data_IF_471431767744
#
_entry.id   IF_471431767744
#
_cell.length_a   1.000
_cell.length_b   1.000
_cell.length_c   1.000
_cell.angle_alpha   90.00
_cell.angle_beta   90.00
_cell.angle_gamma   90.00
#
_symmetry.space_group_name_H-M   'P 1'
#
loop_
_entity.id
_entity.type
_entity.pdbx_description
1 polymer ?
#
# COMPACT_ATOMS: atom_id res chain seq x y z
N UNK A 1 40.70 3.54 -2.69
CA UNK A 1 39.63 4.62 -2.54
C UNK A 1 37.96 4.39 -2.94
N UNK A 2 37.18 3.96 -1.71
CA UNK A 2 36.20 3.72 -1.71
C UNK A 2 35.26 5.08 -2.39
N UNK A 3 34.68 5.21 -3.39
CA UNK A 3 33.71 6.20 -3.77
C UNK A 3 32.43 5.62 -3.01
N UNK A 4 32.39 6.55 -1.85
CA UNK A 4 30.95 6.37 -1.19
C UNK A 4 29.75 6.99 -2.11
N UNK A 5 29.59 5.95 -2.99
CA UNK A 5 28.11 6.68 -4.02
C UNK A 5 27.19 7.10 -2.45
N UNK A 6 26.67 8.90 -2.88
CA UNK A 6 25.83 9.16 -1.77
C UNK A 6 24.69 8.65 -2.77
N UNK A 7 23.51 7.41 -1.88
CA UNK A 7 22.22 7.48 -2.78
C UNK A 7 21.64 8.40 -2.41
N UNK A 8 21.30 8.83 -3.71
CA UNK A 8 20.16 10.05 -3.85
C UNK A 8 18.93 9.88 -2.89
N UNK A 9 18.68 10.26 -2.20
CA UNK A 9 16.94 10.54 -1.39
C UNK A 9 16.23 9.61 -2.05
N UNK A 10 15.69 8.93 -1.86
CA UNK A 10 14.22 7.87 -2.54
C UNK A 10 13.38 9.01 -2.58
N UNK A 11 12.60 9.38 -3.67
CA UNK A 11 11.27 10.37 -3.92
C UNK A 11 9.99 9.15 -3.73
N UNK A 12 9.37 9.49 -2.70
CA UNK A 12 8.11 8.11 -2.73
C UNK A 12 7.09 9.40 -3.93
N UNK A 13 6.83 8.81 -4.64
CA UNK A 13 5.83 9.69 -5.26
C UNK A 13 4.43 9.28 -4.74
N UNK A 14 3.71 8.68 -3.87
CA UNK A 14 2.88 8.45 -2.83
C UNK A 14 2.35 9.23 -1.44
N UNK A 15 4.13 9.91 -1.51
CA UNK A 15 4.17 10.57 -0.01
C UNK A 15 3.38 11.95 -0.01
N UNK A 16 1.93 11.70 0.89
CA UNK A 16 0.82 12.65 0.48
C UNK A 16 1.44 14.33 1.01
N UNK A 17 2.47 14.47 2.20
CA UNK A 17 3.21 15.79 1.99
C UNK A 17 3.80 16.38 1.31
N UNK A 18 3.87 15.86 0.20
CA UNK A 18 4.45 16.48 -1.46
C UNK A 18 3.52 17.58 -2.04
N UNK A 19 2.10 17.24 -1.89
CA UNK A 19 0.95 18.05 -2.02
C UNK A 19 1.54 19.21 -1.47
N UNK A 20 1.90 19.11 0.01
CA UNK A 20 1.86 20.85 0.33
C UNK A 20 3.44 21.36 -0.04
N UNK A 21 4.14 20.56 -0.10
CA UNK A 21 5.65 21.03 -0.46
C UNK A 21 5.98 22.09 -1.46
N UNK A 22 4.82 20.75 -2.53
CA UNK A 22 4.65 21.94 -4.15
C UNK A 22 3.48 22.70 -4.20
N UNK A 23 2.31 22.70 -3.49
CA UNK A 23 1.01 23.65 -3.64
C UNK A 23 1.03 24.24 -2.87
N UNK A 24 1.35 24.10 -1.63
CA UNK A 24 1.09 24.86 -0.25
C UNK A 24 -0.49 24.43 0.57
N UNK A 25 -0.57 23.37 -0.08
CA UNK A 25 -2.31 22.43 -0.09
C UNK A 25 -2.31 20.93 0.15
N UNK A 26 -3.03 20.26 0.63
CA UNK A 26 -3.43 18.56 0.12
C UNK A 26 -4.19 19.01 -0.74
N UNK A 27 -3.87 18.28 -1.94
CA UNK A 27 -4.37 18.19 -3.20
C UNK A 27 -4.64 16.31 -3.09
N UNK A 28 -5.56 16.39 -4.49
CA UNK A 28 -5.95 14.90 -4.91
C UNK A 28 -5.07 14.68 -5.72
N UNK A 29 -4.16 13.73 -5.72
CA UNK A 29 -2.92 13.55 -6.35
C UNK A 29 -2.54 12.00 -6.45
N UNK A 30 -3.41 11.40 -5.85
CA UNK A 30 -2.96 10.33 -6.20
C UNK A 30 -4.56 9.46 -6.42
N UNK A 31 -4.45 8.10 -7.11
CA UNK A 31 -5.52 7.34 -7.54
C UNK A 31 -5.52 6.21 -7.32
N UNK A 32 -6.41 5.26 -6.66
CA UNK A 32 -6.17 3.60 -6.35
C UNK A 32 -7.76 3.33 -7.06
N UNK A 33 -7.04 1.97 -8.07
CA UNK A 33 -8.36 1.41 -9.28
C UNK A 33 -8.33 -0.18 -8.70
N UNK A 34 -9.70 -0.78 -8.24
CA UNK A 34 -9.99 -1.52 -8.05
C UNK A 34 -10.46 -2.44 -9.38
N UNK A 35 -9.23 -3.40 -9.73
CA UNK A 35 -9.79 -3.94 -11.54
C UNK A 35 -10.78 -5.28 -11.41
N UNK A 36 -10.30 -6.36 -10.33
CA UNK A 36 -10.93 -7.61 -10.39
C UNK A 36 -11.28 -7.65 -9.04
N UNK A 37 -12.31 -8.40 -8.67
CA UNK A 37 -12.36 -9.50 -7.48
C UNK A 37 -12.02 -10.78 -7.21
N UNK A 38 -11.43 -11.04 -8.61
CA UNK A 38 -10.58 -12.40 -8.89
C UNK A 38 -9.63 -12.45 -7.85
N UNK A 39 -9.32 -13.30 -6.99
CA UNK A 39 -8.13 -13.44 -6.24
C UNK A 39 -7.69 -15.10 -6.40
N UNK A 40 -6.35 -15.81 -6.65
CA UNK A 40 -5.93 -16.98 -6.23
C UNK A 40 -5.98 -17.87 -4.71
N UNK A 41 -5.95 -16.68 -3.84
CA UNK A 41 -5.46 -16.39 -3.27
C UNK A 41 -6.50 -16.19 -2.06
N UNK A 42 -6.97 -16.55 -0.48
CA UNK A 42 -7.59 -15.77 0.80
C UNK A 42 -6.54 -15.96 1.83
N UNK A 43 -6.17 -14.27 1.51
CA UNK A 43 -5.42 -14.19 2.78
C UNK A 43 -5.55 -14.70 4.26
N UNK A 44 -4.70 -14.49 5.03
CA UNK A 44 -5.74 -14.18 6.44
C UNK A 44 -5.93 -13.09 6.92
N UNK A 45 -5.04 -11.88 5.98
CA UNK A 45 -4.77 -10.37 6.44
C UNK A 45 -5.57 -9.88 5.70
N UNK A 46 -6.29 -10.31 4.79
CA UNK A 46 -6.72 -9.79 3.44
C UNK A 46 -8.04 -8.59 3.63
N UNK A 47 -7.56 -6.87 2.94
CA UNK A 47 -8.35 -6.21 3.34
C UNK A 47 -9.64 -6.20 2.27
N UNK A 48 -9.97 -6.63 1.22
CA UNK A 48 -11.00 -6.98 0.79
C UNK A 48 -11.88 -8.37 0.39
N UNK A 49 -11.11 -9.03 1.81
CA UNK A 49 -11.72 -10.89 1.34
C UNK A 49 -13.12 -10.84 1.31
N UNK A 50 -13.77 -10.30 1.93
CA UNK A 50 -15.38 -10.13 1.82
C UNK A 50 -15.95 -10.08 0.26
N UNK A 51 -14.98 -8.89 -0.39
CA UNK A 51 -15.76 -8.87 -1.92
C UNK A 51 -14.94 -9.39 -2.85
N UNK A 52 -14.26 -10.71 -2.55
CA UNK A 52 -13.56 -11.88 -3.39
C UNK A 52 -14.46 -12.41 -3.97
N UNK A 53 -14.72 -12.23 -5.47
CA UNK A 53 -15.38 -13.42 -6.33
C UNK A 53 -15.06 -14.44 -6.93
N UNK A 54 -15.92 -15.58 -7.16
CA UNK A 54 -15.36 -16.67 -8.24
C UNK A 54 -15.56 -15.94 -9.83
N UNK A 55 -16.16 -14.64 -10.10
CA UNK A 55 -16.53 -14.58 -10.90
C UNK A 55 -16.52 -12.73 -10.91
N UNK A 56 -16.08 -12.06 -12.07
CA UNK A 56 -15.98 -10.36 -11.54
C UNK A 56 -17.29 -10.09 -12.08
N UNK A 57 -17.67 -8.86 -11.82
CA UNK A 57 -18.78 -8.48 -12.06
C UNK A 57 -18.82 -8.28 -13.62
N UNK A 58 -19.58 -7.03 -13.75
CA UNK A 58 -19.91 -6.45 -15.63
C UNK A 58 -19.17 -5.06 -14.59
N UNK A 59 -17.96 -4.51 -15.46
CA UNK A 59 -17.02 -3.33 -15.30
C UNK A 59 -18.08 -2.43 -16.14
N UNK A 60 -18.05 -0.87 -15.25
CA UNK A 60 -18.68 0.39 -15.56
C UNK A 60 -18.13 0.30 -16.96
N UNK A 61 -18.11 1.19 -17.89
CA UNK A 61 -17.67 1.72 -19.08
C UNK A 61 -15.92 2.16 -18.92
N UNK A 62 -15.36 1.48 -19.63
CA UNK A 62 -13.41 2.11 -19.26
C UNK A 62 -13.47 3.96 -19.34
N UNK A 63 -13.96 3.82 -20.93
CA UNK A 63 -14.42 5.24 -21.06
C UNK A 63 -14.97 6.41 -19.80
N UNK A 64 -15.97 5.92 -18.94
CA UNK A 64 -16.52 6.92 -17.71
C UNK A 64 -15.20 7.13 -16.72
N UNK A 65 -14.26 5.82 -16.52
CA UNK A 65 -13.32 6.13 -15.28
C UNK A 65 -12.74 7.08 -16.08
N UNK A 66 -12.02 7.14 -17.45
CA UNK A 66 -10.83 8.07 -17.72
C UNK A 66 -11.42 9.17 -17.59
N UNK A 67 -12.52 9.51 -18.53
CA UNK A 67 -13.41 10.75 -18.24
C UNK A 67 -13.50 11.53 -16.78
N UNK A 68 -13.50 10.58 -16.25
CA UNK A 68 -13.14 11.11 -14.46
C UNK A 68 -12.10 11.51 -13.58
N UNK A 69 -10.68 10.40 -14.66
CA UNK A 69 -9.70 10.48 -14.23
C UNK A 69 -9.04 12.11 -14.94
N UNK A 70 -9.79 12.19 -15.93
CA UNK A 70 -9.11 13.85 -16.43
C UNK A 70 -9.38 15.21 -15.95
N UNK A 71 -10.83 14.95 -15.06
CA UNK A 71 -11.26 15.81 -14.27
C UNK A 71 -9.86 15.89 -13.01
N UNK A 72 -8.89 15.16 -12.67
CA UNK A 72 -8.02 15.44 -11.63
C UNK A 72 -6.63 16.34 -12.57
N UNK A 73 -6.48 17.43 -11.94
CA UNK A 73 -5.51 18.49 -12.89
C UNK A 73 -4.12 17.66 -12.38
N UNK A 74 -4.19 17.80 -10.99
CA UNK A 74 -2.39 17.45 -10.56
C UNK A 74 -2.25 15.63 -9.99
N UNK A 75 -3.01 14.84 -11.25
CA UNK A 75 -2.46 13.31 -10.93
C UNK A 75 -0.72 12.65 -10.94
N UNK A 76 -0.51 12.26 -9.89
CA UNK A 76 0.84 12.17 -9.54
C UNK A 76 1.19 10.47 -9.50
N UNK A 77 0.53 10.05 -9.09
CA UNK A 77 0.25 8.84 -8.73
C UNK A 77 -0.71 7.80 -9.16
N UNK A 78 -0.92 7.05 -9.63
CA UNK A 78 -1.74 5.72 -9.74
C UNK A 78 -1.39 4.27 -9.08
N UNK A 79 -2.33 3.71 -8.91
CA UNK A 79 -2.62 2.42 -8.55
C UNK A 79 -3.62 1.28 -8.93
N UNK A 80 -2.89 0.42 -9.61
CA UNK A 80 -4.07 -0.57 -9.66
C UNK A 80 -4.07 -1.92 -8.69
N UNK A 81 -4.99 -2.07 -7.98
CA UNK A 81 -5.13 -3.01 -7.22
C UNK A 81 -6.69 -4.01 -6.83
N UNK A 82 -6.92 -5.37 -6.62
CA UNK A 82 -8.40 -5.46 -6.14
C UNK A 82 -8.05 -7.16 -5.55
N UNK A 83 -8.20 -7.97 -6.51
CA UNK A 83 -7.67 -9.14 -5.71
C UNK A 83 -6.59 -9.64 -5.92
N UNK A 84 -6.45 -10.47 -6.92
CA UNK A 84 -4.92 -10.49 -8.09
C UNK A 84 -5.29 -9.86 -9.34
N UNK A 85 -5.03 -8.71 -9.96
CA UNK A 85 -5.01 -8.00 -11.18
C UNK A 85 -4.84 -8.69 -12.23
N UNK A 86 -3.84 -9.63 -12.41
CA UNK A 86 -2.80 -10.33 -12.97
C UNK A 86 -3.75 -11.74 -13.59
N UNK A 87 -4.76 -12.01 -12.51
CA UNK A 87 -5.60 -12.93 -12.80
C UNK A 87 -6.52 -13.19 -14.02
N UNK A 88 -7.01 -12.40 -14.49
CA UNK A 88 -8.16 -12.47 -15.30
C UNK A 88 -7.59 -11.91 -16.80
N UNK A 89 -7.23 -12.48 -17.63
CA UNK A 89 -6.44 -11.80 -18.98
C UNK A 89 -7.22 -11.19 -19.77
N UNK A 90 -8.72 -11.01 -19.65
CA UNK A 90 -9.58 -10.48 -19.99
C UNK A 90 -9.50 -9.12 -19.36
N UNK A 91 -9.34 -8.87 -18.15
CA UNK A 91 -9.32 -7.50 -17.65
C UNK A 91 -8.10 -6.79 -17.90
N UNK A 92 -6.78 -8.14 -18.01
CA UNK A 92 -5.77 -7.38 -17.65
C UNK A 92 -6.01 -6.63 -19.33
N UNK A 93 -5.99 -7.03 -20.60
CA UNK A 93 -6.23 -6.60 -21.52
C UNK A 93 -7.19 -5.00 -21.81
N UNK A 94 -8.50 -5.77 -21.33
CA UNK A 94 -9.65 -4.47 -21.23
C UNK A 94 -9.56 -3.20 -20.28
N UNK A 95 -8.66 -3.60 -19.31
CA UNK A 95 -8.54 -2.45 -18.04
C UNK A 95 -7.53 -2.09 -17.64
N UNK A 96 -6.77 -3.10 -17.14
CA UNK A 96 -5.05 -3.12 -16.21
C UNK A 96 -4.40 -2.20 -17.89
N UNK A 97 -3.93 -2.86 -18.83
CA UNK A 97 -3.19 -2.28 -19.74
C UNK A 97 -3.32 -1.27 -20.02
N UNK A 98 -4.54 -0.68 -20.49
CA UNK A 98 -5.34 0.97 -20.91
C UNK A 98 -5.40 1.69 -19.92
N UNK A 99 -5.61 1.46 -18.64
CA UNK A 99 -5.30 2.50 -17.06
C UNK A 99 -4.03 2.96 -16.88
N UNK A 100 -2.94 1.57 -16.79
CA UNK A 100 -1.80 1.94 -16.80
C UNK A 100 -1.20 2.92 -17.70
N UNK A 101 -1.56 2.50 -19.23
CA UNK A 101 -1.22 3.48 -20.33
C UNK A 101 -0.84 5.08 -20.44
N UNK A 102 -2.81 5.18 -19.86
CA UNK A 102 -3.18 6.17 -19.61
C UNK A 102 -2.55 7.01 -18.74
N UNK A 103 -2.56 6.65 -17.62
CA UNK A 103 -1.70 7.23 -16.58
C UNK A 103 -0.54 7.69 -16.31
N UNK A 104 0.62 6.63 -17.22
CA UNK A 104 2.04 6.73 -17.74
C UNK A 104 2.06 8.06 -18.87
N UNK A 105 0.90 8.11 -19.52
CA UNK A 105 1.06 9.09 -21.17
C UNK A 105 0.83 10.47 -20.21
N UNK A 106 0.20 10.52 -19.17
CA UNK A 106 -0.31 11.62 -18.48
C UNK A 106 1.22 12.02 -17.59
N UNK A 107 2.27 11.48 -17.39
CA UNK A 107 3.11 11.50 -17.01
C UNK A 107 3.19 11.36 -15.10
N UNK A 108 1.84 10.48 -14.60
CA UNK A 108 1.77 10.01 -13.56
C UNK A 108 2.65 8.41 -13.04
N UNK A 109 3.26 8.88 -11.96
CA UNK A 109 3.65 7.32 -11.72
C UNK A 109 2.96 6.08 -11.31
N UNK A 110 2.94 4.94 -12.31
CA UNK A 110 2.28 3.95 -11.85
C UNK A 110 2.75 2.94 -11.07
N UNK A 111 1.78 2.34 -10.63
CA UNK A 111 2.11 1.37 -9.65
C UNK A 111 0.89 0.06 -9.92
N UNK A 112 1.37 -1.17 -9.44
CA UNK A 112 -0.18 -2.47 -9.69
C UNK A 112 0.60 -3.32 -8.37
N UNK A 113 -0.48 -3.17 -7.47
CA UNK A 113 -0.36 -4.54 -6.37
C UNK A 113 -0.58 -5.79 -6.54
N UNK A 114 -0.07 -6.71 -6.91
CA UNK A 114 0.17 -7.91 -6.97
C UNK A 114 0.70 -9.38 -5.75
N UNK A 115 0.36 -10.37 -6.30
CA UNK A 115 0.81 -11.24 -5.40
C UNK A 115 1.98 -12.25 -5.79
N UNK A 116 2.32 -12.17 -7.34
CA UNK A 116 2.81 -12.33 -8.05
C UNK A 116 3.04 -13.65 -8.35
N UNK A 117 2.05 -14.45 -8.28
CA UNK A 117 2.33 -15.96 -8.12
C UNK A 117 1.29 -16.52 -9.28
N UNK A 118 1.13 -15.45 -10.83
CA UNK A 118 0.73 -15.30 -12.17
C UNK A 118 1.97 -15.99 -13.16
N UNK A 119 1.84 -16.51 -14.06
CA UNK A 119 2.61 -16.51 -15.17
C UNK A 119 3.57 -15.68 -15.47
N UNK A 120 4.52 -15.68 -15.58
CA UNK A 120 5.88 -14.26 -16.12
C UNK A 120 5.53 -13.23 -17.13
N UNK A 121 4.49 -13.83 -18.19
CA UNK A 121 4.35 -13.30 -19.30
C UNK A 121 3.57 -12.46 -19.04
N UNK A 122 2.58 -12.42 -18.13
CA UNK A 122 1.08 -11.66 -18.07
C UNK A 122 1.79 -10.36 -17.63
N UNK A 123 3.30 -10.30 -17.19
CA UNK A 123 3.66 -9.18 -16.68
C UNK A 123 4.11 -8.21 -17.57
N UNK A 124 4.73 -9.54 -18.75
CA UNK A 124 5.26 -8.57 -19.35
C UNK A 124 4.48 -7.47 -20.22
N UNK A 125 3.27 -7.94 -20.25
CA UNK A 125 1.97 -6.73 -20.99
C UNK A 125 2.23 -5.70 -20.35
N UNK A 126 2.40 -5.20 -18.91
CA UNK A 126 2.30 -4.21 -18.18
C UNK A 126 3.29 -3.01 -18.15
N UNK A 127 5.00 -4.08 -18.35
CA UNK A 127 5.71 -3.49 -18.32
C UNK A 127 6.05 -2.02 -18.95
N UNK A 128 5.74 -1.80 -20.07
CA UNK A 128 6.04 -0.51 -20.58
C UNK A 128 5.52 0.63 -20.07
N UNK A 129 4.64 0.30 -18.97
CA UNK A 129 3.67 1.78 -18.67
C UNK A 129 3.46 1.26 -17.01
N UNK A 130 4.86 0.58 -16.31
CA UNK A 130 4.70 -0.10 -15.27
C UNK A 130 6.19 1.09 -14.65
N UNK A 131 5.62 1.95 -13.30
CA UNK A 131 7.18 2.31 -12.97
C UNK A 131 7.02 1.35 -11.49
N UNK A 132 6.42 0.96 -10.57
CA UNK A 132 6.75 0.20 -10.10
C UNK A 132 5.82 -1.10 -9.53
N UNK A 133 6.54 -2.39 -9.33
CA UNK A 133 5.63 -3.54 -9.34
C UNK A 133 5.52 -3.83 -7.65
N UNK A 134 4.08 -3.46 -6.79
CA UNK A 134 4.33 -3.95 -5.59
C UNK A 134 3.68 -5.01 -5.22
N UNK A 135 4.65 -5.61 -4.33
CA UNK A 135 4.34 -7.18 -4.14
C UNK A 135 3.94 -7.16 -2.71
N UNK A 136 3.00 -8.20 -2.11
CA UNK A 136 2.74 -8.96 -1.07
C UNK A 136 3.56 -9.84 -0.38
N UNK A 137 4.34 -9.07 0.35
CA UNK A 137 5.50 -10.63 0.76
C UNK A 137 5.04 -10.58 2.39
N UNK A 138 4.46 -11.22 3.12
CA UNK A 138 4.35 -12.18 4.45
C UNK A 138 4.37 -12.97 5.13
N UNK A 139 5.67 -13.40 4.48
CA UNK A 139 5.97 -15.16 4.55
C UNK A 139 7.60 -15.08 4.75
N UNK A 140 7.54 -15.91 5.58
CA UNK A 140 8.95 -16.41 6.35
C UNK A 140 9.50 -17.98 5.59
N UNK A 141 8.72 -18.38 5.45
CA UNK A 141 8.97 -19.81 5.00
C UNK A 141 7.10 -20.04 3.91
N UNK A 142 7.98 -21.27 2.97
CA UNK A 142 6.69 -21.66 1.81
C UNK A 142 5.92 -22.14 3.08
N UNK A 143 6.18 -22.54 3.85
CA UNK A 143 5.28 -22.94 5.31
C UNK A 143 3.88 -21.73 5.67
N UNK A 144 4.43 -20.66 6.12
CA UNK A 144 3.66 -19.74 6.15
C UNK A 144 2.68 -19.16 5.01
N UNK A 145 3.73 -19.12 3.74
CA UNK A 145 2.73 -18.52 2.68
C UNK A 145 1.84 -19.44 2.27
N UNK A 146 1.94 -21.07 3.02
CA UNK A 146 0.51 -22.08 2.72
C UNK A 146 -0.21 -21.66 3.45
N UNK A 147 0.19 -21.30 4.86
CA UNK A 147 -1.01 -21.09 6.19
C UNK A 147 -1.44 -19.62 5.80
N UNK A 148 -0.84 -18.52 5.74
CA UNK A 148 -1.39 -16.99 5.35
C UNK A 148 -2.22 -17.27 4.18
N UNK A 149 -1.77 -17.71 3.58
CA UNK A 149 -1.89 -17.18 2.24
C UNK A 149 -3.40 -17.69 1.61
N UNK A 150 -4.08 -18.99 2.61
CA UNK A 150 -5.03 -19.82 1.63
C UNK A 150 -5.58 -19.65 3.17
N UNK A 151 -5.30 -19.01 4.21
CA UNK A 151 -6.46 -19.17 5.44
C UNK A 151 -7.85 -19.38 4.81
N UNK A 152 -7.85 -18.46 4.72
CA UNK A 152 -10.08 -18.46 4.48
C UNK A 152 -10.42 -19.39 2.80
N UNK A 153 -9.21 -19.89 2.60
CA UNK A 153 -9.72 -20.53 1.32
C UNK A 153 -10.44 -22.08 2.24
N UNK A 154 -12.25 -22.09 1.09
CA UNK A 154 -12.96 -23.00 1.55
C UNK A 154 -12.04 -24.51 0.46
N UNK A 155 -11.83 -23.98 -0.90
CA UNK A 155 -11.10 -25.60 -1.45
C UNK A 155 -9.64 -25.36 -1.03
N UNK A 156 -8.54 -25.67 -0.60
CA UNK A 156 -7.24 -25.18 -0.92
C UNK A 156 -6.47 -25.90 -1.96
N UNK A 157 -5.75 -25.45 -2.83
CA UNK A 157 -4.95 -26.04 -3.21
C UNK A 157 -3.91 -27.11 -2.58
N UNK A 158 -3.67 -28.18 -3.36
CA UNK A 158 -3.16 -29.29 -2.31
C UNK A 158 -1.40 -28.26 -2.17
N UNK A 159 -0.94 -29.61 -1.31
CA UNK A 159 0.30 -28.61 -1.03
C UNK A 159 1.81 -28.61 -2.18
N UNK A 160 1.65 -29.36 -2.75
CA UNK A 160 2.96 -29.27 -3.89
C UNK A 160 2.01 -28.03 -4.44
N UNK A 161 0.94 -27.44 -4.89
CA UNK A 161 0.60 -26.28 -5.57
C UNK A 161 0.85 -25.06 -5.36
N UNK A 162 0.49 -25.33 -3.44
CA UNK A 162 1.01 -23.89 -2.88
C UNK A 162 2.65 -23.34 -2.85
N UNK A 163 3.09 -24.19 -2.65
CA UNK A 163 4.78 -24.78 -3.29
C UNK A 163 4.90 -24.08 -4.27
N UNK A 164 4.83 -24.86 -5.47
CA UNK A 164 4.95 -23.99 -6.40
C UNK A 164 4.41 -22.39 -6.69
N UNK A 165 2.99 -22.45 -6.15
CA UNK A 165 2.86 -20.68 -6.53
C UNK A 165 4.08 -19.94 -6.07
N UNK A 166 4.64 -20.13 -4.39
CA UNK A 166 5.59 -19.52 -3.71
C UNK A 166 6.71 -19.70 -4.32
N UNK A 167 7.41 -20.16 -5.28
CA UNK A 167 8.74 -20.66 -5.79
C UNK A 167 8.17 -19.79 -7.01
N UNK A 168 6.91 -19.92 -7.76
CA UNK A 168 6.58 -18.89 -9.22
C UNK A 168 7.08 -17.34 -8.25
N UNK A 169 6.53 -16.85 -7.08
CA UNK A 169 6.59 -15.50 -6.71
C UNK A 169 8.06 -14.94 -6.96
N UNK A 170 8.45 -16.31 -6.32
CA UNK A 170 9.95 -15.96 -5.66
C UNK A 170 11.16 -15.79 -7.42
N UNK A 171 10.83 -16.63 -7.94
CA UNK A 171 11.40 -16.93 -9.16
C UNK A 171 10.83 -15.41 -10.03
N UNK A 172 9.46 -15.06 -10.05
CA UNK A 172 9.00 -13.67 -10.73
C UNK A 172 10.21 -12.43 -10.51
N UNK A 173 9.85 -12.44 -9.42
CA UNK A 173 10.43 -11.33 -8.38
C UNK A 173 12.07 -11.09 -9.05
N UNK A 174 12.70 -12.59 -8.68
CA UNK A 174 14.18 -12.32 -9.48
C UNK A 174 14.39 -11.76 -11.00
N UNK A 175 13.36 -12.94 -11.61
CA UNK A 175 13.56 -12.56 -12.68
C UNK A 175 13.07 -10.89 -13.48
N UNK A 176 11.89 -10.34 -12.52
CA UNK A 176 11.93 -9.04 -13.32
C UNK A 176 12.65 -7.95 -12.95
N UNK A 177 13.38 -8.02 -11.07
CA UNK A 177 14.18 -7.57 -10.99
C UNK A 177 15.74 -6.84 -12.04
N UNK A 178 15.97 -8.45 -12.17
CA UNK A 178 17.00 -8.84 -13.10
C UNK A 178 16.68 -7.81 -14.69
N UNK A 179 15.30 -7.55 -14.93
CA UNK A 179 14.86 -6.95 -16.15
C UNK A 179 14.98 -5.46 -15.74
N UNK A 180 15.54 -4.95 -14.85
CA UNK A 180 15.80 -3.75 -14.21
C UNK A 180 13.85 -3.44 -13.85
N UNK A 181 13.25 -3.95 -13.61
CA UNK A 181 11.60 -3.55 -12.94
C UNK A 181 11.89 -3.26 -11.61
N UNK A 182 11.35 -1.95 -10.98
CA UNK A 182 11.19 -1.97 -9.59
C UNK A 182 10.47 -2.75 -9.02
N UNK A 183 10.95 -3.83 -7.97
CA UNK A 183 10.16 -4.55 -6.84
C UNK A 183 10.46 -3.89 -5.67
N UNK A 184 9.07 -3.52 -5.53
CA UNK A 184 8.77 -3.08 -4.00
C UNK A 184 7.82 -3.88 -3.35
N UNK A 185 8.36 -4.99 -2.36
CA UNK A 185 8.00 -6.02 -1.47
C UNK A 185 7.34 -5.36 -0.13
N UNK A 186 5.74 -5.77 0.46
CA UNK A 186 5.22 -4.92 1.42
C UNK A 186 4.90 -6.21 2.44
N UNK A 187 5.71 -5.61 3.33
CA UNK A 187 5.20 -6.60 4.62
C UNK A 187 4.40 -6.04 5.85
N UNK A 188 3.48 -6.36 5.86
CA UNK A 188 2.25 -6.40 7.41
C UNK A 188 3.16 -6.62 8.83
N UNK A 189 3.01 -5.93 9.88
CA UNK A 189 3.85 -6.12 11.21
C UNK A 189 3.03 -6.62 11.91
N UNK A 190 2.30 -7.94 11.84
CA UNK A 190 1.38 -8.46 13.03
C UNK A 190 2.07 -9.47 13.36
N UNK A 191 1.15 -10.17 14.02
CA UNK A 191 1.43 -11.45 15.43
C UNK A 191 2.28 -12.67 14.46
N UNK A 192 1.66 -12.93 13.10
CA UNK A 192 2.34 -14.26 12.19
C UNK A 192 3.61 -13.87 11.53
N UNK A 193 3.87 -12.31 11.38
CA UNK A 193 5.44 -11.79 10.72
C UNK A 193 6.30 -11.64 11.43
N UNK A 194 5.27 -10.61 12.69
CA UNK A 194 6.66 -10.34 13.63
C UNK A 194 7.81 -11.25 13.98
N UNK A 195 7.46 -12.55 14.06
CA UNK A 195 8.56 -13.67 14.17
C UNK A 195 9.38 -13.94 13.47
N UNK A 196 9.06 -13.41 12.05
CA UNK A 196 10.24 -13.86 11.18
C UNK A 196 10.44 -13.00 10.35
N UNK A 197 10.11 -11.58 10.72
CA UNK A 197 10.95 -10.66 9.84
C UNK A 197 12.02 -10.44 9.23
N UNK A 198 12.96 -10.79 10.18
CA UNK A 198 14.72 -11.06 9.43
C UNK A 198 14.51 -12.06 8.27
N UNK A 199 13.85 -13.00 8.08
CA UNK A 199 14.14 -13.97 7.37
C UNK A 199 13.23 -13.52 5.87
N UNK A 200 12.01 -12.81 5.80
CA UNK A 200 11.22 -12.08 5.10
C UNK A 200 11.98 -11.36 4.84
N UNK A 201 12.75 -10.36 5.77
CA UNK A 201 13.51 -9.15 4.81
C UNK A 201 14.93 -9.78 3.91
N UNK A 202 15.53 -10.84 4.29
CA UNK A 202 16.38 -11.55 3.74
C UNK A 202 16.04 -12.07 2.14
N UNK A 203 14.51 -12.70 2.24
CA UNK A 203 14.00 -13.28 0.88
C UNK A 203 13.37 -11.79 0.33
N UNK A 204 13.24 -11.15 0.77
CA UNK A 204 12.86 -9.77 0.12
C UNK A 204 14.02 -9.22 -0.89
N UNK A 205 15.67 -9.34 -0.16
CA UNK A 205 16.43 -9.34 -0.43
C UNK A 205 17.37 -10.42 -1.78
N UNK A 206 17.11 -11.66 -1.35
CA UNK A 206 17.43 -12.54 -2.68
C UNK A 206 16.45 -12.43 -3.41
N UNK A 207 14.88 -11.64 -3.47
CA UNK A 207 14.18 -11.32 -4.77
C UNK A 207 15.59 -10.24 -5.59
N UNK A 208 16.44 -9.65 -4.71
CA UNK A 208 16.74 -8.20 -5.55
C UNK A 208 15.93 -7.06 -5.99
N UNK A 209 14.04 -6.78 -4.84
CA UNK A 209 13.62 -5.87 -4.71
C UNK A 209 14.47 -4.91 -3.90
N UNK A 210 14.14 -3.78 -4.78
CA UNK A 210 14.88 -2.31 -4.28
C UNK A 210 14.38 -1.80 -3.14
N UNK A 211 12.89 -1.99 -2.93
CA UNK A 211 12.54 -1.64 -1.72
C UNK A 211 11.37 -2.75 -0.74
N UNK A 212 12.01 -2.44 0.66
CA UNK A 212 10.96 -3.37 1.02
C UNK A 212 10.39 -2.20 2.21
N UNK A 213 8.76 -2.35 2.08
CA UNK A 213 7.73 -1.54 2.71
C UNK A 213 7.01 -2.12 3.69
N UNK A 214 6.95 -1.53 4.52
CA UNK A 214 6.51 -2.40 6.06
C UNK A 214 5.95 -0.95 6.93
N UNK A 215 4.68 -1.56 7.36
CA UNK A 215 3.55 -1.17 8.11
C UNK A 215 2.79 -2.14 9.11
N UNK A 216 2.24 -1.32 9.80
CA UNK A 216 1.03 -2.58 11.17
C UNK A 216 0.07 -3.02 9.99
N UNK A 217 -0.25 -4.15 10.52
CA UNK A 217 -1.78 -4.62 10.23
C UNK A 217 -3.16 -3.76 11.00
N UNK A 218 -3.60 -3.36 10.42
CA UNK A 218 -4.79 -3.08 10.48
C UNK A 218 -6.24 -3.57 10.72
N UNK A 219 -6.67 -4.15 11.99
CA UNK A 219 -8.00 -4.81 11.45
C UNK A 219 -8.99 -4.71 10.33
N UNK A 220 -9.59 -5.40 9.63
CA UNK A 220 -10.38 -5.14 8.60
C UNK A 220 -10.69 -6.28 7.92
N UNK A 221 -11.66 -6.57 7.30
CA UNK A 221 -12.42 -7.80 6.32
C UNK A 221 -11.86 -9.09 6.71
N UNK A 222 -10.92 -9.39 6.62
CA UNK A 222 -10.54 -10.82 6.78
C UNK A 222 -9.12 -10.43 7.93
N UNK A 223 -8.85 -9.66 8.34
CA UNK A 223 -7.90 -9.59 8.86
C UNK A 223 -8.63 -9.06 10.41
N UNK A 224 -10.03 -8.35 11.15
CA UNK A 224 -11.01 -8.07 11.82
C UNK A 224 -11.00 -9.34 12.91
N UNK A 225 -10.65 -10.22 12.80
CA UNK A 225 -10.60 -11.38 13.80
C UNK A 225 -9.08 -11.22 14.30
N UNK A 226 -7.97 -10.92 13.76
CA UNK A 226 -6.59 -11.45 14.40
C UNK A 226 -5.94 -10.39 15.36
N UNK A 227 -5.39 -10.90 16.16
CA UNK A 227 -5.02 -10.19 16.80
C UNK A 227 -4.08 -9.23 16.15
N UNK A 228 -4.00 -7.55 17.26
CA UNK A 228 -3.52 -6.21 17.17
C UNK A 228 -2.26 -6.45 17.63
N UNK A 229 -0.90 -6.27 16.80
CA UNK A 229 0.34 -6.06 17.64
C UNK A 229 0.09 -4.90 18.71
N UNK A 230 1.13 -5.32 19.37
CA UNK A 230 0.90 -4.02 20.81
C UNK A 230 1.55 -3.00 19.95
N UNK A 231 1.92 -1.38 20.28
CA UNK A 231 2.70 -0.89 20.09
C UNK A 231 4.20 -1.12 20.18
N UNK A 232 4.64 -2.17 21.89
CA UNK A 232 5.92 -2.42 21.73
C UNK A 232 6.17 -3.13 21.17
N UNK A 233 6.13 -4.61 20.65
CA UNK A 233 5.92 -5.58 19.64
C UNK A 233 6.03 -4.95 18.36
N UNK A 234 5.55 -3.68 17.72
CA UNK A 234 5.37 -3.09 16.79
C UNK A 234 6.93 -2.20 16.81
N UNK A 235 6.90 -1.72 17.54
CA UNK A 235 8.74 -0.42 17.81
C UNK A 235 9.67 -1.56 17.89
N UNK A 236 9.23 -3.12 19.38
CA UNK A 236 10.78 -3.97 18.72
C UNK A 236 10.76 -4.20 17.53
N UNK A 237 9.64 -4.85 16.83
CA UNK A 237 10.06 -5.28 15.12
C UNK A 237 10.58 -4.43 14.46
N UNK A 238 10.11 -3.21 14.49
CA UNK A 238 10.99 -2.08 13.11
C UNK A 238 12.52 -2.32 14.13
N UNK A 239 12.81 -2.02 15.39
CA UNK A 239 14.32 -2.14 16.24
C UNK A 239 15.08 -2.84 15.24
N UNK A 240 14.47 -4.30 15.24
CA UNK A 240 14.89 -5.46 15.09
C UNK A 240 15.12 -5.36 13.31
N UNK A 241 14.31 -5.17 12.28
CA UNK A 241 14.33 -4.48 11.42
C UNK A 241 15.52 -3.73 10.49
N UNK A 242 15.21 -2.81 11.15
CA UNK A 242 16.76 -1.34 11.37
C UNK A 242 18.03 -2.34 11.68
N UNK A 243 18.52 -3.18 12.10
CA UNK A 243 19.64 -3.77 13.00
C UNK A 243 19.65 -5.10 11.97
N UNK A 244 18.87 -5.53 11.21
CA UNK A 244 19.33 -6.41 10.16
C UNK A 244 19.39 -6.55 8.67
N UNK A 245 18.66 -4.88 8.42
CA UNK A 245 18.58 -4.71 6.85
C UNK A 245 19.87 -4.56 6.05
N UNK A 246 19.77 -5.04 5.13
CA UNK A 246 20.77 -4.64 3.94
C UNK A 246 20.56 -3.12 3.31
N UNK A 247 21.37 -2.47 3.64
CA UNK A 247 21.30 -0.76 3.79
C UNK A 247 21.29 -0.31 2.22
N UNK A 248 21.36 -1.53 1.35
CA UNK A 248 21.50 -1.16 0.00
C UNK A 248 19.66 -1.52 -0.42
N UNK A 249 18.82 -1.78 0.55
CA UNK A 249 17.39 -2.07 0.10
C UNK A 249 16.53 -0.86 0.76
N UNK A 250 15.82 0.22 0.07
CA UNK A 250 15.46 1.38 0.78
C UNK A 250 14.11 0.43 1.95
N UNK A 251 14.05 1.05 2.57
CA UNK A 251 13.28 0.34 3.70
C UNK A 251 11.93 1.95 3.99
N UNK A 252 11.05 1.91 3.50
CA UNK A 252 10.00 2.33 3.88
C UNK A 252 8.95 1.92 4.70
N UNK A 253 8.92 2.39 5.55
CA UNK A 253 7.78 2.75 6.89
C UNK A 253 6.70 3.83 7.13
N UNK A 254 5.49 3.04 6.33
CA UNK A 254 4.00 3.32 6.66
C UNK A 254 3.14 3.52 7.37
N UNK A 255 2.33 4.06 7.69
CA UNK A 255 1.32 4.22 8.46
C UNK A 255 1.33 4.11 10.02
N UNK A 256 2.82 4.39 10.67
CA UNK A 256 3.20 4.15 12.05
C UNK A 256 2.21 4.77 12.90
N UNK A 257 1.79 3.75 13.88
CA UNK A 257 1.34 4.75 15.09
C UNK A 257 2.05 5.51 16.28
N UNK A 258 3.17 6.01 15.58
CA UNK A 258 4.22 6.95 16.63
C UNK A 258 4.29 8.37 16.04
N UNK A 259 4.43 9.50 16.60
CA UNK A 259 4.78 10.54 16.32
C UNK A 259 5.84 11.73 16.98
N UNK A 260 6.37 12.35 16.36
CA UNK A 260 7.23 13.45 16.85
C UNK A 260 7.16 14.18 17.72
N UNK A 261 5.08 14.20 18.39
CA UNK A 261 4.77 14.76 19.10
C UNK A 261 4.25 13.74 20.50
N UNK A 262 4.79 12.87 20.54
CA UNK A 262 4.86 11.82 21.82
C UNK A 262 5.61 12.31 22.83
N UNK A 263 5.00 11.79 24.32
CA UNK A 263 5.29 12.37 25.43
C UNK A 263 6.24 11.31 25.92
N UNK A 264 6.47 9.44 25.16
CA UNK A 264 6.87 8.58 25.49
C UNK A 264 8.76 8.61 24.55
N UNK A 265 9.33 8.32 25.71
CA UNK A 265 10.72 8.82 25.28
C UNK A 265 11.53 7.43 24.14
N UNK A 266 10.79 6.03 24.00
CA UNK A 266 11.08 5.31 23.08
C UNK A 266 10.36 5.42 21.91
N UNK A 267 9.05 5.85 21.76
CA UNK A 267 8.58 6.47 20.56
C UNK A 267 9.16 7.51 19.53
N UNK A 268 10.28 8.51 20.95
CA UNK A 268 10.51 9.80 20.41
C UNK A 268 12.40 8.99 19.97
N UNK A 269 13.04 8.21 20.68
CA UNK A 269 13.82 7.33 19.97
C UNK A 269 13.96 6.89 18.85
N UNK A 270 12.52 5.64 18.63
CA UNK A 270 12.27 4.73 17.24
C UNK A 270 12.00 6.59 16.22
N UNK A 271 11.39 7.07 16.88
CA UNK A 271 11.17 8.49 15.70
C UNK A 271 12.68 9.06 15.04
N UNK A 272 13.23 9.37 16.24
CA UNK A 272 15.08 9.82 15.62
C UNK A 272 16.12 8.49 14.69
N UNK A 273 16.20 7.48 15.38
CA UNK A 273 16.41 6.67 14.03
C UNK A 273 15.60 6.32 12.88
N UNK A 274 14.65 6.57 13.31
CA UNK A 274 13.57 6.28 11.54
C UNK A 274 14.14 7.85 11.02
N UNK A 275 14.41 8.75 11.19
CA UNK A 275 14.89 10.05 10.28
C UNK A 275 16.40 10.05 10.74
N UNK A 276 16.89 9.30 10.88
CA UNK A 276 18.77 9.43 10.96
C UNK A 276 19.22 8.23 10.21
N UNK A 277 18.66 7.15 9.94
CA UNK A 277 19.01 6.19 9.12
C UNK A 277 19.17 6.00 7.70
N UNK A 278 20.16 5.80 7.07
CA UNK A 278 20.35 6.35 5.21
C UNK A 278 19.78 5.09 5.28
N UNK A 279 18.98 5.48 3.79
CA UNK A 279 17.99 4.78 2.85
C UNK A 279 16.81 4.18 3.64
N UNK A 280 16.50 5.00 4.81
CA UNK A 280 15.06 4.89 5.20
C UNK A 280 14.01 5.94 5.71
N UNK A 281 12.94 6.07 4.81
CA UNK A 281 11.86 6.74 4.65
C UNK A 281 10.70 6.36 5.64
N UNK A 282 10.22 7.69 6.14
CA UNK A 282 8.55 7.60 6.91
C UNK A 282 7.47 8.56 5.88
N UNK A 283 6.42 7.67 5.73
CA UNK A 283 5.53 8.00 4.88
C UNK A 283 4.46 8.49 5.44
N UNK A 284 4.14 9.59 5.25
CA UNK A 284 2.61 9.85 5.41
C UNK A 284 1.58 9.27 4.88
N UNK A 285 0.67 8.16 5.71
CA UNK A 285 -0.57 7.83 4.56
C UNK A 285 -1.28 8.77 3.49
N UNK A 286 -1.31 7.89 2.67
CA UNK A 286 -2.22 8.81 1.58
C UNK A 286 -3.39 9.19 1.37
N UNK A 287 -4.14 8.43 1.82
CA UNK A 287 -5.46 7.67 2.28
C UNK A 287 -6.21 8.92 2.93
N UNK A 288 -7.28 9.11 1.74
CA UNK A 288 -8.42 10.59 2.60
C UNK A 288 -7.09 12.17 2.29
N UNK A 289 -6.03 11.73 2.07
CA UNK A 289 -4.74 12.95 2.04
C UNK A 289 -4.75 13.86 0.21
N UNK A 290 -3.98 12.65 -0.01
CA UNK A 290 -4.25 12.46 -1.61
C UNK A 290 -4.29 11.75 -2.33
N UNK A 291 -5.32 10.46 -1.79
CA UNK A 291 -5.57 9.43 -2.16
C UNK A 291 -6.74 9.18 -2.08
N UNK A 292 -7.68 8.96 -3.20
CA UNK A 292 -8.78 8.21 -2.90
C UNK A 292 -8.98 6.88 -4.14
N UNK A 293 -9.88 6.10 -3.73
CA UNK A 293 -10.24 4.57 -4.51
C UNK A 293 -11.15 4.24 -4.83
N UNK A 294 -11.26 3.87 -5.74
CA UNK A 294 -12.58 3.46 -7.00
C UNK A 294 -12.17 2.10 -7.05
N UNK A 295 -13.88 1.34 -6.98
CA UNK A 295 -13.74 0.33 -7.92
C UNK A 295 -14.60 0.26 -8.87
N UNK A 296 -13.95 -0.61 -9.97
CA UNK A 296 -14.41 -0.27 -11.54
C UNK A 296 -15.75 -0.50 -11.66
N UNK A 297 -16.38 -2.61 -11.01
CA UNK A 297 -17.36 -2.70 -10.88
C UNK A 297 -18.43 -2.00 -10.64
N UNK A 298 -18.51 -1.06 -8.96
CA UNK A 298 -19.88 -0.41 -8.66
C UNK A 298 -19.58 1.02 -8.61
N UNK A 299 -18.31 1.50 -9.30
CA UNK A 299 -18.43 2.77 -9.40
C UNK A 299 -17.73 3.88 -8.10
N UNK A 300 -18.06 2.95 -6.73
CA UNK A 300 -17.70 3.40 -5.62
C UNK A 300 -16.79 4.36 -5.37
N UNK A 301 -16.51 5.43 -5.17
CA UNK A 301 -15.61 6.54 -4.48
C UNK A 301 -15.61 6.43 -3.25
N UNK A 302 -14.28 5.97 -2.51
CA UNK A 302 -14.27 5.55 -1.01
C UNK A 302 -12.46 5.73 -0.44
N UNK A 303 -12.83 5.98 0.77
CA UNK A 303 -10.56 7.16 1.25
C UNK A 303 -9.98 5.64 0.92
N UNK A 304 -10.79 4.12 1.28
CA UNK A 304 -9.50 3.67 1.89
C UNK A 304 -10.43 2.11 1.72
N UNK A 305 -9.35 1.14 1.10
CA UNK A 305 -10.45 -0.27 1.07
C UNK A 305 -10.12 -0.79 2.22
N UNK A 306 -9.74 -0.26 3.25
CA UNK A 306 -9.33 -0.83 4.90
C UNK A 306 -10.30 -0.07 5.70
N UNK A 307 -11.22 -0.89 6.18
CA UNK A 307 -11.87 -0.48 7.67
C UNK A 307 -13.55 -0.25 6.37
N UNK A 308 -14.29 0.45 7.76
CA UNK A 308 -15.38 0.77 7.26
C UNK A 308 -15.99 1.66 7.23
N UNK A 309 -15.77 2.41 5.88
CA UNK A 309 -15.31 4.12 5.73
C UNK A 309 -16.63 4.29 4.70
N UNK A 310 -17.69 5.62 5.04
CA UNK A 310 -18.25 5.86 4.09
C UNK A 310 -18.13 5.88 2.33
N UNK A 311 -19.19 5.74 1.55
CA UNK A 311 -19.15 5.88 0.55
C UNK A 311 -18.82 7.38 0.58
N UNK A 312 -18.07 7.95 -0.74
CA UNK A 312 -17.99 9.66 -0.59
C UNK A 312 -18.85 9.72 -1.97
N UNK A 313 -19.09 8.90 -2.91
CA UNK A 313 -19.83 9.22 -4.14
C UNK A 313 -19.61 8.17 -4.94
N UNK A 314 -20.02 8.12 -6.57
CA UNK A 314 -19.79 6.89 -7.61
C UNK A 314 -19.10 8.24 -8.75
N UNK A 315 -18.52 7.38 -9.40
CA UNK A 315 -18.07 8.01 -10.64
C UNK A 315 -19.25 8.56 -11.86
N UNK A 316 -20.58 7.42 -11.70
CA UNK A 316 -21.66 7.59 -12.64
C UNK A 316 -21.91 8.97 -12.64
N UNK A 317 -22.05 9.78 -11.29
CA UNK A 317 -22.74 10.80 -10.91
C UNK A 317 -22.20 11.92 -10.11
N UNK A 318 -21.09 11.60 -9.58
CA UNK A 318 -20.01 12.71 -8.87
C UNK A 318 -18.46 12.38 -9.58
N UNK A 319 -17.59 13.86 -9.23
CA UNK A 319 -16.56 14.19 -9.85
C UNK A 319 -15.69 13.56 -8.87
N UNK A 320 -14.17 13.39 -8.74
CA UNK A 320 -13.57 12.97 -7.84
C UNK A 320 -13.28 14.26 -7.14
N UNK A 321 -13.21 15.15 -7.74
CA UNK A 321 -12.60 16.78 -6.42
C UNK A 321 -14.10 16.90 -5.75
N UNK A 322 -15.06 16.27 -6.15
CA UNK A 322 -16.60 16.73 -5.38
C UNK A 322 -16.60 15.93 -4.00
N UNK A 323 -16.03 14.57 -4.19
CA UNK A 323 -15.72 13.44 -3.62
C UNK A 323 -14.69 13.93 -2.79
N UNK A 324 -13.67 14.23 -2.81
CA UNK A 324 -12.86 14.44 -2.30
C UNK A 324 -13.07 15.83 -1.34
N UNK A 325 -13.91 16.34 -1.65
CA UNK A 325 -14.13 17.57 -1.18
C UNK A 325 -14.99 17.23 0.62
N UNK A 326 -16.02 16.43 -0.17
CA UNK A 326 -16.72 16.07 0.89
C UNK A 326 -16.04 15.02 1.95
N UNK A 327 -14.98 14.14 1.57
CA UNK A 327 -14.45 13.55 2.66
C UNK A 327 -13.37 15.10 3.69
N UNK A 328 -13.12 15.83 2.94
CA UNK A 328 -12.23 17.22 3.74
C UNK A 328 -13.33 18.01 4.27
N UNK A 329 -14.26 17.57 4.47
CA UNK A 329 -15.01 18.48 5.33
C UNK A 329 -15.99 17.76 5.98
N UNK A 330 -15.79 16.51 6.22
CA UNK A 330 -16.39 15.40 6.78
C UNK A 330 -15.66 15.92 8.77
N UNK A 331 -16.83 15.29 9.46
CA UNK A 331 -16.22 15.40 11.01
C UNK A 331 -14.98 14.49 11.17
N UNK A 332 -15.32 13.36 10.45
CA UNK A 332 -14.43 12.21 10.63
C UNK A 332 -13.20 12.88 9.78
N UNK A 333 -12.81 13.56 9.14
CA UNK A 333 -11.38 13.98 8.72
C UNK A 333 -10.86 15.18 9.46
N UNK A 334 -11.60 15.65 9.79
CA UNK A 334 -11.56 17.27 10.79
C UNK A 334 -11.20 15.96 12.21
N UNK A 335 -11.24 15.40 12.14
CA UNK A 335 -10.75 14.58 13.48
C UNK A 335 -9.73 14.67 13.32
N UNK A 336 -9.32 14.05 12.07
CA UNK A 336 -8.11 13.86 11.95
C UNK A 336 -6.96 14.82 11.64
N UNK A 337 -7.43 16.10 11.19
CA UNK A 337 -6.74 17.06 10.91
C UNK A 337 -5.84 17.31 12.04
N UNK A 338 -4.16 17.00 11.59
CA UNK A 338 -2.86 17.52 12.70
C UNK A 338 -2.34 17.38 12.03
N UNK A 339 -1.45 18.60 11.61
CA UNK A 339 -0.45 19.06 10.98
C UNK A 339 0.95 19.48 11.60
N UNK A 340 2.11 19.02 11.23
CA UNK A 340 3.07 19.71 11.89
C UNK A 340 3.90 19.63 10.77
N UNK A 341 4.38 21.18 9.79
CA UNK A 341 5.57 21.21 9.34
C UNK A 341 7.00 21.00 9.44
N UNK A 342 7.07 21.48 10.72
CA UNK A 342 8.57 21.00 11.09
C UNK A 342 9.37 19.65 11.34
N UNK A 343 8.72 18.72 11.48
CA UNK A 343 8.66 17.48 11.25
C UNK A 343 7.74 16.79 9.93
N UNK A 344 7.10 17.99 8.90
CA UNK A 344 6.56 17.21 7.79
C UNK A 344 5.72 15.97 8.21
N UNK A 345 5.10 16.09 9.34
CA UNK A 345 4.00 14.85 9.82
C UNK A 345 2.67 15.20 9.68
N UNK A 346 1.87 14.49 8.99
CA UNK A 346 0.30 14.65 9.24
C UNK A 346 -0.60 14.09 10.20
N UNK A 347 0.11 13.48 10.79
CA UNK A 347 -0.59 12.88 12.46
C UNK A 347 -1.23 11.59 11.10
N UNK A 348 -2.17 10.60 12.13
CA UNK A 348 -2.76 9.38 12.45
C UNK A 348 -3.52 9.44 10.97
N UNK A 349 -3.48 8.34 10.03
CA UNK A 349 -4.79 7.92 9.11
C UNK A 349 -5.68 7.54 9.77
N UNK A 350 -7.05 7.43 9.28
CA UNK A 350 -8.53 6.62 10.49
C UNK A 350 -8.06 5.52 10.50
N UNK A 351 -7.73 4.27 10.51
CA UNK A 351 -6.70 3.19 10.83
C UNK A 351 -6.32 3.45 11.92
N UNK A 352 -5.09 3.82 12.02
CA UNK A 352 -3.89 4.44 12.83
C UNK A 352 -5.43 4.76 14.12
N UNK A 353 -6.04 5.64 13.84
CA UNK A 353 -6.71 6.62 14.78
C UNK A 353 -7.60 5.49 15.34
N UNK A 354 -8.87 4.69 14.59
CA UNK A 354 -9.72 3.50 15.90
C UNK A 354 -9.00 2.49 16.05
N UNK A 355 -7.86 2.34 15.83
CA UNK A 355 -7.04 1.05 16.55
C UNK A 355 -6.07 1.69 18.63
N UNK A 356 -5.64 2.62 17.87
CA UNK A 356 -4.90 2.84 18.98
C UNK A 356 -5.12 4.15 19.68
N UNK A 357 -6.07 5.14 18.83
CA UNK A 357 -6.24 6.78 19.33
C UNK A 357 -7.24 7.05 19.43
N UNK A 358 -8.86 5.87 19.67
CA UNK A 358 -10.01 6.54 19.67
C UNK A 358 -10.43 7.35 20.24
N UNK A 359 -10.19 7.82 21.51
CA UNK A 359 -10.05 9.03 22.14
C UNK A 359 -9.48 10.02 21.89
N UNK A 360 -8.67 9.87 21.27
CA UNK A 360 -7.92 11.16 20.82
C UNK A 360 -8.54 11.64 19.76
N UNK A 361 -8.65 13.32 19.73
CA UNK A 361 -8.92 14.46 18.58
C UNK A 361 -7.76 15.36 18.57
N UNK A 362 -7.40 14.67 16.88
CA UNK A 362 -5.85 15.24 16.64
C UNK A 362 -6.40 16.64 16.49
N UNK A 363 -7.20 17.41 16.20
CA UNK A 363 -7.49 18.39 15.61
C UNK A 363 -6.96 19.58 16.59
N UNK A 364 -6.69 19.13 17.81
CA UNK A 364 -6.58 19.83 19.07
C UNK A 364 -4.98 19.82 19.31
N UNK A 365 -4.22 19.32 18.98
CA UNK A 365 -3.04 19.03 18.87
C UNK A 365 -1.84 19.80 17.54
N UNK A 366 -2.46 20.24 17.07
CA UNK A 366 -1.80 21.09 15.75
C UNK A 366 -1.66 22.30 16.21
N UNK A 367 -1.58 22.99 17.89
CA UNK A 367 -1.50 23.86 18.04
C UNK A 367 -0.35 24.02 19.27
N UNK A 368 0.16 23.30 19.51
CA UNK A 368 1.25 22.98 20.34
C UNK A 368 2.57 23.05 19.14
N UNK A 369 2.85 23.18 18.14
CA UNK A 369 3.88 23.29 17.33
C UNK A 369 4.15 24.72 16.35
#
# INVERSE_FOLDING_TARGET
>A
MNVQQTIAPHTDPWEAYRDIEQYGELTLSNIEVTTTTLCNMRCEHCAVGYTLSPKDPDPLPLDLLIRRLDEIPRLRAFSITGGEPMMNMKSVREYVVPLLKYAHERGAKTQINSNLTMPLERYDLILPYLDVLHISHNYGSVDDFSLIGFAHSKHKPKEEQRHAMFQRMIENAKALTARGVIVSAETMLNKRTLPHLENIHQQIVEMGCQRHEVHPMYPSDFASSLEVASLDEIKSGIHRLLDCRNQNVWMLFGTLPFYPCSNNEDDLQLQKRLYSEPNVTVRNDPDGRSRLNVNLFSGDIIVTDFGDVPKLGNIQDSRFDEAYARWRDSAINRSLSCHCPSVQCLGPNLLVKNTYYRETDFSKRSAHF
#
